data_IF_782803464604
#
_entry.id   IF_782803464604
#
_cell.length_a   1.000
_cell.length_b   1.000
_cell.length_c   1.000
_cell.angle_alpha   90.00
_cell.angle_beta   90.00
_cell.angle_gamma   90.00
#
_symmetry.space_group_name_H-M   'P 1'
#
loop_
_entity.id
_entity.type
_entity.pdbx_description
1 polymer ?
2 non-polymer ?
3 non-polymer ?
4 water ?
#
# COMPACT_ATOMS: atom_id res chain seq x y z
N UNK A 4 -6.34 9.14 -5.44
CA UNK A 4 -7.17 7.99 -4.98
C UNK A 4 -8.12 7.46 -6.03
N UNK A 5 -8.50 8.27 -7.02
CA UNK A 5 -9.28 7.77 -8.16
C UNK A 5 -8.60 6.59 -8.85
N UNK A 6 -7.32 6.78 -9.20
CA UNK A 6 -6.47 5.76 -9.86
C UNK A 6 -6.48 4.40 -9.17
N UNK A 7 -6.64 4.39 -7.86
CA UNK A 7 -6.71 3.15 -7.04
C UNK A 7 -7.95 2.26 -7.18
N UNK A 8 -8.97 2.69 -7.92
CA UNK A 8 -10.31 2.02 -7.97
C UNK A 8 -10.77 1.50 -9.33
N UNK A 9 -9.98 1.79 -10.35
CA UNK A 9 -10.20 1.29 -11.72
C UNK A 9 -10.76 -0.15 -11.83
N UNK A 10 -10.26 -1.03 -10.99
CA UNK A 10 -10.63 -2.42 -10.99
C UNK A 10 -11.17 -2.93 -9.67
N UNK A 11 -11.15 -4.25 -9.56
CA UNK A 11 -11.71 -4.95 -8.41
C UNK A 11 -10.73 -4.84 -7.26
N UNK A 12 -11.24 -4.40 -6.09
CA UNK A 12 -10.41 -4.13 -4.93
C UNK A 12 -10.95 -4.99 -3.81
N UNK A 13 -10.08 -5.80 -3.18
CA UNK A 13 -10.56 -6.59 -2.05
C UNK A 13 -10.70 -5.76 -0.76
N UNK A 14 -11.67 -6.15 0.07
CA UNK A 14 -12.07 -5.41 1.25
C UNK A 14 -12.09 -6.32 2.46
N UNK A 15 -11.54 -5.88 3.59
CA UNK A 15 -11.80 -6.51 4.88
C UNK A 15 -12.71 -5.56 5.66
N UNK A 16 -13.69 -6.09 6.41
CA UNK A 16 -14.50 -5.26 7.34
C UNK A 16 -14.48 -5.81 8.78
N UNK A 17 -13.87 -5.08 9.74
CA UNK A 17 -13.81 -5.53 11.13
C UNK A 17 -14.56 -4.53 12.01
N UNK A 18 -15.67 -4.97 12.60
CA UNK A 18 -16.37 -4.22 13.62
C UNK A 18 -16.14 -4.90 14.98
N UNK A 19 -16.00 -4.06 16.03
CA UNK A 19 -16.13 -4.45 17.44
C UNK A 19 -17.24 -3.56 18.00
N UNK A 20 -18.20 -4.15 18.71
CA UNK A 20 -19.38 -3.42 19.16
C UNK A 20 -19.81 -3.68 20.60
N UNK A 21 -20.45 -2.67 21.21
CA UNK A 21 -21.14 -2.82 22.48
C UNK A 21 -22.51 -2.17 22.35
N UNK A 22 -23.58 -2.89 22.64
CA UNK A 22 -24.92 -2.34 22.64
C UNK A 22 -25.69 -2.76 23.87
N UNK A 23 -25.96 -1.80 24.74
CA UNK A 23 -26.56 -2.03 26.05
C UNK A 23 -25.74 -3.09 26.82
N UNK A 24 -24.42 -2.99 26.68
CA UNK A 24 -23.47 -3.90 27.32
C UNK A 24 -23.59 -5.33 26.82
N UNK A 25 -23.97 -5.49 25.55
CA UNK A 25 -23.87 -6.76 24.81
C UNK A 25 -22.65 -6.62 23.96
N UNK A 26 -21.49 -7.10 24.39
CA UNK A 26 -20.27 -7.00 23.58
C UNK A 26 -20.40 -7.90 22.35
N UNK A 27 -19.84 -7.51 21.21
CA UNK A 27 -19.84 -8.41 20.02
C UNK A 27 -18.88 -7.97 18.95
N UNK A 28 -18.41 -8.92 18.17
CA UNK A 28 -17.51 -8.64 17.05
C UNK A 28 -17.98 -9.30 15.74
N UNK A 29 -17.77 -8.61 14.63
CA UNK A 29 -18.16 -9.08 13.30
C UNK A 29 -16.93 -8.97 12.42
N UNK A 30 -16.78 -9.90 11.49
CA UNK A 30 -15.76 -9.77 10.47
C UNK A 30 -16.44 -9.93 9.13
N UNK A 31 -15.97 -9.16 8.15
CA UNK A 31 -16.54 -9.13 6.80
C UNK A 31 -15.44 -9.21 5.75
N UNK A 32 -15.81 -9.66 4.55
CA UNK A 32 -14.82 -10.01 3.54
C UNK A 32 -15.46 -9.96 2.15
N UNK A 33 -14.86 -9.22 1.22
CA UNK A 33 -15.39 -9.21 -0.12
C UNK A 33 -14.63 -8.41 -1.11
N UNK A 34 -15.37 -7.84 -2.06
CA UNK A 34 -14.81 -7.19 -3.25
C UNK A 34 -15.64 -5.99 -3.61
N UNK A 35 -14.93 -4.97 -4.16
CA UNK A 35 -15.55 -3.80 -4.73
C UNK A 35 -15.02 -3.46 -6.10
N UNK A 36 -15.90 -3.23 -7.06
CA UNK A 36 -15.52 -2.69 -8.37
C UNK A 36 -16.27 -1.37 -8.45
N UNK A 37 -15.54 -0.27 -8.27
CA UNK A 37 -16.15 1.06 -8.20
C UNK A 37 -16.41 1.64 -9.59
N UNK A 38 -16.01 0.89 -10.62
CA UNK A 38 -16.34 1.21 -12.01
C UNK A 38 -17.88 1.12 -12.23
N UNK A 39 -18.49 0.15 -11.55
CA UNK A 39 -19.95 -0.09 -11.53
C UNK A 39 -20.61 0.19 -10.17
N UNK A 40 -19.86 0.73 -9.21
CA UNK A 40 -20.40 0.95 -7.89
C UNK A 40 -20.84 -0.33 -7.22
N UNK A 41 -20.15 -1.42 -7.54
CA UNK A 41 -20.54 -2.75 -7.10
C UNK A 41 -19.86 -3.08 -5.76
N UNK A 42 -20.63 -3.60 -4.82
CA UNK A 42 -20.05 -4.27 -3.65
C UNK A 42 -20.72 -5.59 -3.45
N UNK A 43 -19.90 -6.57 -3.06
CA UNK A 43 -20.39 -7.85 -2.58
C UNK A 43 -19.51 -8.23 -1.39
N UNK A 44 -20.17 -8.54 -0.28
CA UNK A 44 -19.47 -8.77 0.97
C UNK A 44 -20.19 -9.84 1.79
N UNK A 45 -19.43 -10.58 2.57
CA UNK A 45 -20.00 -11.45 3.57
C UNK A 45 -19.55 -11.02 4.97
N UNK A 46 -20.47 -11.10 5.91
CA UNK A 46 -20.18 -10.76 7.27
C UNK A 46 -20.53 -11.94 8.11
N UNK A 47 -19.65 -12.26 9.07
CA UNK A 47 -19.93 -13.25 10.12
C UNK A 47 -19.67 -12.67 11.51
N UNK A 48 -20.55 -13.03 12.46
CA UNK A 48 -20.46 -12.61 13.88
C UNK A 48 -19.61 -13.57 14.71
N UNK A 49 -18.34 -13.24 14.82
CA UNK A 49 -17.35 -14.12 15.43
C UNK A 49 -17.47 -14.36 16.98
N UNK A 50 -18.52 -13.82 17.65
CA UNK A 50 -18.77 -13.99 19.10
C UNK A 50 -20.16 -14.59 19.40
N UNK A 51 -20.63 -15.47 18.50
CA UNK A 51 -21.93 -16.10 18.66
C UNK A 51 -23.01 -15.42 17.84
N UNK A 52 -24.17 -15.25 18.46
CA UNK A 52 -25.30 -14.53 17.84
C UNK A 52 -25.02 -13.02 17.84
N UNK A 53 -25.42 -12.33 16.78
CA UNK A 53 -25.40 -10.88 16.79
C UNK A 53 -26.67 -10.48 17.50
N UNK A 54 -26.56 -9.56 18.49
CA UNK A 54 -27.67 -9.11 19.31
C UNK A 54 -28.51 -7.99 18.71
N UNK A 55 -27.95 -7.27 17.72
CA UNK A 55 -28.69 -6.36 16.83
C UNK A 55 -29.15 -7.17 15.60
N UNK A 56 -30.28 -6.77 14.95
CA UNK A 56 -30.59 -7.38 13.66
C UNK A 56 -29.59 -6.88 12.61
N UNK A 57 -29.36 -7.66 11.56
CA UNK A 57 -28.32 -7.35 10.59
C UNK A 57 -28.55 -6.06 9.79
N UNK A 58 -29.80 -5.82 9.33
CA UNK A 58 -30.08 -4.59 8.56
C UNK A 58 -29.57 -3.30 9.23
N UNK A 59 -29.50 -3.29 10.56
CA UNK A 59 -29.13 -2.08 11.31
C UNK A 59 -27.65 -1.83 11.26
N UNK A 60 -26.90 -2.77 10.72
CA UNK A 60 -25.46 -2.63 10.65
C UNK A 60 -24.94 -2.49 9.24
N UNK A 61 -25.83 -2.51 8.25
CA UNK A 61 -25.45 -2.41 6.83
C UNK A 61 -24.76 -1.07 6.48
N UNK A 62 -25.34 0.02 6.98
CA UNK A 62 -24.79 1.35 6.75
C UNK A 62 -23.43 1.49 7.44
N UNK A 63 -23.30 0.87 8.61
CA UNK A 63 -22.05 0.91 9.36
C UNK A 63 -20.93 0.09 8.66
N UNK A 64 -21.26 -1.14 8.24
CA UNK A 64 -20.29 -2.02 7.56
C UNK A 64 -19.94 -1.50 6.16
N UNK A 66 -18.10 1.63 3.06
CA UNK A 66 -16.92 1.79 2.14
C UNK A 66 -17.41 2.51 0.91
N UNK A 67 -17.75 3.79 1.08
CA UNK A 67 -18.35 4.60 0.01
C UNK A 67 -17.32 5.19 -0.96
N UNK A 68 -16.09 4.77 -0.82
CA UNK A 68 -15.11 4.93 -1.89
C UNK A 68 -15.52 4.13 -3.13
N UNK A 69 -16.40 3.15 -2.94
CA UNK A 69 -16.85 2.23 -4.03
C UNK A 69 -18.18 2.67 -4.66
N UNK A 70 -18.62 3.90 -4.46
CA UNK A 70 -19.80 4.39 -5.17
C UNK A 70 -19.35 4.59 -6.64
N UNK A 71 -20.27 4.52 -7.60
CA UNK A 71 -19.95 4.89 -8.97
C UNK A 71 -20.22 6.37 -9.13
N UNK A 72 -19.18 7.10 -9.50
CA UNK A 72 -19.31 8.49 -9.87
C UNK A 72 -19.19 8.63 -11.38
N UNK A 73 -20.24 9.11 -12.01
CA UNK A 73 -20.08 9.34 -13.45
C UNK A 73 -18.92 10.29 -13.78
N UNK A 74 -18.36 10.18 -14.98
CA UNK A 74 -17.19 10.99 -15.37
C UNK A 74 -17.40 12.47 -15.18
N UNK A 75 -18.66 12.90 -15.29
CA UNK A 75 -19.05 14.30 -15.11
C UNK A 75 -19.16 14.72 -13.63
N UNK A 76 -19.17 13.75 -12.71
CA UNK A 76 -19.10 14.02 -11.29
C UNK A 76 -17.77 13.59 -10.66
N UNK A 77 -16.88 12.99 -11.45
CA UNK A 77 -15.59 12.43 -10.97
C UNK A 77 -14.78 13.35 -9.98
N UNK A 78 -14.84 14.66 -10.15
CA UNK A 78 -14.12 15.56 -9.26
C UNK A 78 -15.00 16.09 -8.11
N UNK A 79 -16.08 15.38 -7.81
CA UNK A 79 -16.87 15.62 -6.61
C UNK A 79 -16.77 14.42 -5.68
N UNK A 80 -15.90 13.49 -6.03
CA UNK A 80 -15.82 12.20 -5.33
C UNK A 80 -14.86 12.34 -4.14
N UNK A 81 -15.41 12.67 -2.99
CA UNK A 81 -14.58 12.87 -1.80
C UNK A 81 -13.87 11.58 -1.31
N UNK A 82 -14.59 10.47 -1.42
CA UNK A 82 -14.23 9.27 -0.71
C UNK A 82 -12.92 8.75 -1.29
N UNK A 83 -12.91 8.54 -2.59
CA UNK A 83 -11.75 8.02 -3.30
C UNK A 83 -10.59 9.01 -3.19
N UNK A 84 -10.90 10.29 -3.31
CA UNK A 84 -9.88 11.30 -3.23
C UNK A 84 -9.14 11.35 -1.89
N UNK A 85 -9.60 10.64 -0.86
CA UNK A 85 -8.88 10.66 0.42
C UNK A 85 -8.05 9.40 0.61
N UNK A 86 -7.75 8.71 -0.48
CA UNK A 86 -6.98 7.46 -0.40
C UNK A 86 -5.58 7.65 -0.99
N UNK A 87 -4.59 6.80 -0.69
CA UNK A 87 -4.74 5.60 0.13
C UNK A 87 -4.78 5.80 1.66
N UNK A 88 -4.35 6.98 2.12
CA UNK A 88 -4.16 7.24 3.56
C UNK A 88 -5.46 7.03 4.32
N UNK A 89 -6.55 7.43 3.70
CA UNK A 89 -7.84 6.96 4.12
C UNK A 89 -8.64 8.08 4.67
N UNK A 90 -9.80 7.73 5.22
CA UNK A 90 -10.65 8.68 5.91
C UNK A 90 -11.28 8.11 7.18
N UNK A 91 -11.47 8.94 8.19
CA UNK A 91 -12.22 8.55 9.37
C UNK A 91 -13.68 8.88 9.10
N UNK A 92 -14.57 7.95 9.43
CA UNK A 92 -16.02 8.16 9.26
C UNK A 92 -16.71 7.98 10.60
N UNK A 93 -17.40 9.02 11.04
CA UNK A 93 -18.12 9.01 12.33
C UNK A 93 -19.60 9.19 12.04
N UNK A 94 -20.44 8.61 12.90
CA UNK A 94 -21.89 8.59 12.71
C UNK A 94 -22.62 8.45 14.05
N UNK A 95 -23.68 9.23 14.25
CA UNK A 95 -24.64 8.92 15.30
C UNK A 95 -25.94 8.52 14.57
N UNK A 96 -26.40 7.31 14.81
CA UNK A 96 -27.62 6.83 14.16
C UNK A 96 -28.79 6.81 15.15
N UNK A 97 -29.80 7.65 14.96
CA UNK A 97 -30.89 7.63 15.93
C UNK A 97 -32.04 6.81 15.40
N UNK A 98 -32.41 5.75 16.14
CA UNK A 98 -33.62 5.00 15.83
C UNK A 98 -34.81 5.68 16.48
N UNK A 99 -35.84 5.98 15.68
CA UNK A 99 -37.09 6.63 16.16
C UNK A 99 -37.67 5.86 17.35
N UNK A 100 -38.17 6.58 18.34
CA UNK A 100 -38.68 5.97 19.60
C UNK A 100 -37.86 4.76 20.11
N UNK A 101 -36.54 4.84 20.04
CA UNK A 101 -35.67 3.77 20.54
C UNK A 101 -34.29 4.35 20.66
N UNK A 102 -33.27 3.53 20.87
CA UNK A 102 -31.93 4.02 21.12
C UNK A 102 -31.13 4.59 19.96
N UNK A 103 -29.81 4.65 20.13
CA UNK A 103 -28.91 5.12 19.09
C UNK A 103 -27.56 4.41 19.08
N UNK A 104 -26.98 4.29 17.90
CA UNK A 104 -25.57 3.95 17.74
C UNK A 104 -24.76 5.22 17.52
N UNK A 105 -23.71 5.39 18.29
CA UNK A 105 -22.63 6.29 17.90
C UNK A 105 -21.59 5.34 17.28
N UNK A 106 -20.91 5.74 16.20
CA UNK A 106 -19.83 4.90 15.62
C UNK A 106 -18.66 5.67 15.07
N UNK A 107 -17.50 5.01 15.08
CA UNK A 107 -16.31 5.61 14.50
C UNK A 107 -15.63 4.52 13.74
N UNK A 108 -15.15 4.87 12.55
CA UNK A 108 -14.56 3.93 11.59
C UNK A 108 -13.37 4.58 10.91
N UNK A 109 -12.30 3.81 10.70
CA UNK A 109 -11.19 4.20 9.79
C UNK A 109 -11.31 3.39 8.49
N UNK A 110 -11.46 4.10 7.37
CA UNK A 110 -11.56 3.49 6.07
C UNK A 110 -10.30 3.90 5.37
N UNK A 111 -9.44 2.95 5.01
CA UNK A 111 -8.12 3.27 4.48
C UNK A 111 -7.59 2.05 3.81
N UNK A 112 -6.59 2.22 2.95
CA UNK A 112 -5.92 1.08 2.32
C UNK A 112 -4.88 0.58 3.29
N UNK A 113 -4.99 -0.71 3.62
CA UNK A 113 -3.95 -1.52 4.24
C UNK A 113 -3.47 -2.53 3.19
N UNK A 114 -2.30 -2.27 2.61
CA UNK A 114 -1.75 -3.11 1.56
C UNK A 114 -2.41 -2.81 0.24
N UNK A 115 -2.98 -3.83 -0.39
CA UNK A 115 -3.86 -3.62 -1.59
C UNK A 115 -5.38 -3.75 -1.25
N UNK A 116 -5.67 -3.88 0.06
CA UNK A 116 -6.99 -4.20 0.56
C UNK A 116 -7.56 -2.96 1.21
N UNK A 117 -8.63 -2.47 0.62
CA UNK A 117 -9.47 -1.50 1.27
C UNK A 117 -10.09 -2.10 2.54
N UNK A 118 -9.86 -1.42 3.66
CA UNK A 118 -10.21 -1.93 4.98
C UNK A 118 -11.10 -0.90 5.67
N UNK A 119 -12.11 -1.39 6.38
CA UNK A 119 -12.98 -0.56 7.22
C UNK A 119 -12.97 -1.17 8.62
N UNK A 120 -12.56 -0.38 9.61
CA UNK A 120 -12.34 -0.85 10.97
C UNK A 120 -13.16 -0.05 11.94
N UNK A 121 -14.18 -0.70 12.51
CA UNK A 121 -15.26 -0.01 13.20
C UNK A 121 -15.20 -0.27 14.70
N UNK A 122 -15.61 0.76 15.46
CA UNK A 122 -15.91 0.65 16.88
C UNK A 122 -17.30 1.23 17.02
N UNK A 123 -18.15 0.62 17.84
CA UNK A 123 -19.55 1.04 17.88
C UNK A 123 -20.19 0.81 19.25
N UNK A 124 -20.87 1.85 19.74
CA UNK A 124 -21.59 1.81 21.01
C UNK A 124 -23.05 2.14 20.77
N UNK A 125 -23.96 1.34 21.33
CA UNK A 125 -25.36 1.69 21.35
C UNK A 125 -25.87 1.86 22.76
N UNK A 126 -26.79 2.79 22.99
CA UNK A 126 -27.42 2.96 24.30
C UNK A 126 -28.91 3.28 24.24
N UNK A 127 -29.56 3.24 25.41
CA UNK A 127 -30.95 3.64 25.59
C UNK A 127 -31.91 2.84 24.75
N UNK A 128 -31.47 1.64 24.34
CA UNK A 128 -32.31 0.75 23.54
C UNK A 128 -33.31 0.00 24.45
N UNK A 129 -34.55 -0.10 24.00
CA UNK A 129 -35.58 -0.85 24.70
C UNK A 129 -35.33 -2.35 24.48
N UNK A 130 -35.49 -3.16 25.52
CA UNK A 130 -35.37 -4.62 25.39
C UNK A 130 -36.61 -5.20 24.68
N UNK A 131 -37.80 -4.75 25.09
CA UNK A 131 -39.06 -5.06 24.38
C UNK A 131 -39.04 -4.27 23.06
N UNK A 132 -37.90 -4.26 22.34
CA UNK A 132 -37.66 -3.27 21.27
C UNK A 132 -37.90 -3.79 19.87
N UNK A 133 -37.76 -2.92 18.86
CA UNK A 133 -37.73 -3.38 17.51
C UNK A 133 -36.35 -3.90 17.20
N UNK A 134 -35.36 -3.36 17.88
CA UNK A 134 -33.96 -3.66 17.57
C UNK A 134 -33.49 -4.85 18.45
N UNK A 135 -33.47 -4.67 19.78
CA UNK A 135 -33.02 -5.76 20.71
C UNK A 135 -34.07 -6.86 20.86
N UNK A 136 -35.35 -6.50 20.64
CA UNK A 136 -36.40 -7.52 20.40
C UNK A 136 -36.42 -8.12 18.99
N UNK A 137 -35.38 -7.86 18.19
CA UNK A 137 -35.24 -8.41 16.84
C UNK A 137 -36.57 -8.42 16.03
N UNK A 138 -37.14 -7.26 15.73
CA UNK A 138 -38.47 -7.25 15.08
C UNK A 138 -38.46 -6.74 13.61
N UNK A 139 -37.28 -6.67 12.97
CA UNK A 139 -37.15 -6.08 11.63
C UNK A 139 -36.97 -7.13 10.54
N UNK A 140 -37.60 -6.92 9.39
CA UNK A 140 -37.46 -7.86 8.25
C UNK A 140 -35.99 -7.88 7.78
N UNK A 141 -35.59 -8.96 7.10
CA UNK A 141 -34.21 -9.14 6.64
C UNK A 141 -34.14 -8.70 5.20
N UNK A 142 -34.08 -7.37 5.01
CA UNK A 142 -34.06 -6.81 3.67
C UNK A 142 -33.34 -5.46 3.52
N UNK A 143 -32.95 -5.21 2.28
CA UNK A 143 -32.23 -4.01 1.86
C UNK A 143 -33.19 -3.29 0.95
N UNK A 144 -33.56 -2.05 1.26
CA UNK A 144 -34.29 -1.17 0.32
C UNK A 144 -33.38 -0.11 -0.33
N UNK A 145 -33.92 0.51 -1.37
CA UNK A 145 -33.28 1.61 -2.04
C UNK A 145 -33.30 2.93 -1.20
N UNK A 146 -32.16 3.63 -1.13
CA UNK A 146 -32.06 4.88 -0.39
C UNK A 146 -31.24 5.94 -1.13
N UNK A 147 -31.40 7.20 -0.72
CA UNK A 147 -30.58 8.26 -1.24
C UNK A 147 -29.80 8.88 -0.10
N UNK A 148 -28.53 9.18 -0.39
CA UNK A 148 -27.53 9.61 0.60
C UNK A 148 -27.10 11.02 0.23
N UNK A 149 -27.45 11.98 1.07
CA UNK A 149 -27.22 13.39 0.78
C UNK A 149 -25.93 13.85 1.39
N UNK A 150 -25.06 14.43 0.55
CA UNK A 150 -23.72 14.92 0.92
C UNK A 150 -23.48 16.43 0.74
N UNK A 151 -22.82 17.04 1.71
CA UNK A 151 -22.35 18.40 1.53
C UNK A 151 -20.93 18.51 2.06
N UNK A 152 -20.22 19.52 1.57
CA UNK A 152 -18.87 19.86 1.99
C UNK A 152 -18.82 20.39 3.43
N UNK A 153 -17.68 20.25 4.08
CA UNK A 153 -17.46 20.80 5.41
C UNK A 153 -16.01 21.33 5.48
N UNK A 154 -15.75 22.46 4.79
CA UNK A 154 -14.41 23.10 4.65
C UNK A 154 -13.68 23.23 5.99
N UNK A 155 -14.40 23.66 7.04
CA UNK A 155 -13.85 23.71 8.41
C UNK A 155 -13.07 22.43 8.68
N UNK A 156 -13.77 21.29 8.85
CA UNK A 156 -13.16 19.96 9.15
C UNK A 156 -12.35 19.40 7.99
N UNK A 157 -12.57 19.91 6.77
CA UNK A 157 -11.83 19.50 5.56
C UNK A 157 -12.41 18.20 4.93
N UNK A 158 -13.71 17.99 5.11
CA UNK A 158 -14.33 16.74 4.70
C UNK A 158 -15.73 16.94 4.23
N UNK A 159 -16.65 16.09 4.67
CA UNK A 159 -18.05 16.22 4.26
C UNK A 159 -19.01 15.94 5.39
N UNK A 160 -20.18 16.57 5.33
CA UNK A 160 -21.26 16.25 6.27
C UNK A 160 -22.30 15.46 5.45
N UNK A 161 -22.92 14.47 6.10
CA UNK A 161 -23.87 13.61 5.41
C UNK A 161 -25.06 13.28 6.33
N UNK A 162 -26.23 13.21 5.72
CA UNK A 162 -27.44 12.78 6.40
C UNK A 162 -28.37 12.01 5.44
N UNK A 163 -29.11 11.06 5.98
CA UNK A 163 -30.18 10.34 5.27
C UNK A 163 -31.01 9.52 6.26
N UNK A 164 -32.21 9.12 5.87
CA UNK A 164 -32.99 8.22 6.76
C UNK A 164 -33.16 6.76 6.22
N UNK A 165 -32.64 5.77 6.96
CA UNK A 165 -32.89 4.36 6.63
C UNK A 165 -34.31 3.95 7.12
N UNK A 166 -35.03 3.20 6.28
CA UNK A 166 -36.42 2.87 6.48
C UNK A 166 -36.39 1.36 6.54
N UNK A 167 -36.37 0.91 7.79
CA UNK A 167 -36.28 -0.49 8.13
C UNK A 167 -37.71 -0.98 8.24
N UNK A 168 -37.98 -2.13 7.64
CA UNK A 168 -39.32 -2.64 7.62
C UNK A 168 -39.48 -3.40 8.87
N UNK A 169 -40.48 -3.02 9.66
CA UNK A 169 -40.82 -3.80 10.86
C UNK A 169 -41.65 -5.05 10.46
N UNK A 170 -41.32 -6.17 11.10
CA UNK A 170 -42.00 -7.46 10.89
C UNK A 170 -43.52 -7.30 10.94
N UNK A 171 -44.02 -6.63 11.98
CA UNK A 171 -45.44 -6.25 12.03
C UNK A 171 -45.84 -5.68 10.68
N UNK A 172 -45.13 -4.66 10.23
CA UNK A 172 -45.37 -4.05 8.94
C UNK A 172 -44.95 -2.60 8.81
N UNK A 173 -44.84 -1.89 9.93
CA UNK A 173 -44.59 -0.45 9.85
C UNK A 173 -43.13 -0.17 9.46
N UNK A 174 -42.71 1.08 9.61
CA UNK A 174 -41.33 1.46 9.35
C UNK A 174 -40.56 1.87 10.62
N UNK A 175 -39.34 1.38 10.75
CA UNK A 175 -38.47 1.79 11.82
C UNK A 175 -37.42 2.72 11.22
N UNK A 176 -37.59 4.04 11.39
CA UNK A 176 -36.59 5.00 10.90
C UNK A 176 -35.24 4.90 11.58
N UNK A 177 -34.18 5.20 10.83
CA UNK A 177 -32.83 5.35 11.40
C UNK A 177 -32.12 6.49 10.74
N UNK A 178 -31.91 7.57 11.50
CA UNK A 178 -31.47 8.87 11.02
C UNK A 178 -29.97 9.04 11.22
N UNK A 179 -29.24 9.06 10.12
CA UNK A 179 -27.77 8.94 10.14
C UNK A 179 -27.14 10.30 10.05
N UNK A 180 -26.62 10.76 11.16
CA UNK A 180 -25.84 11.94 11.12
C UNK A 180 -24.39 11.51 10.94
N UNK A 181 -23.82 11.90 9.79
CA UNK A 181 -22.50 11.39 9.37
C UNK A 181 -21.47 12.50 9.03
N UNK A 182 -20.22 12.20 9.43
CA UNK A 182 -19.07 13.03 9.19
C UNK A 182 -17.93 12.19 8.72
N UNK A 183 -17.23 12.68 7.71
CA UNK A 183 -16.08 12.01 7.14
C UNK A 183 -14.92 12.95 7.07
N UNK A 184 -13.75 12.52 7.49
CA UNK A 184 -12.62 13.44 7.41
C UNK A 184 -11.38 12.67 7.01
N UNK A 185 -10.38 13.37 6.42
CA UNK A 185 -9.13 12.69 6.14
C UNK A 185 -8.43 12.28 7.37
N UNK A 186 -7.92 11.06 7.35
CA UNK A 186 -6.75 10.70 8.09
C UNK A 186 -5.66 11.29 7.24
N UNK A 187 -5.94 11.34 5.94
CA UNK A 187 -5.17 12.08 4.97
C UNK A 187 -4.77 13.50 5.37
N UNK A 188 -3.56 13.59 5.89
CA UNK A 188 -2.93 14.87 6.10
C UNK A 188 -2.84 15.74 4.82
N UNK A 189 -2.96 15.14 3.62
CA UNK A 189 -2.94 15.89 2.36
C UNK A 189 -4.31 16.40 1.89
N UNK A 190 -4.44 16.70 0.57
CA UNK A 190 -5.60 17.40 -0.03
C UNK A 190 -6.72 16.51 -0.65
N UNK A 191 -7.96 16.68 -0.20
CA UNK A 191 -9.09 15.88 -0.67
C UNK A 191 -10.08 16.79 -1.38
N UNK A 192 -10.87 16.25 -2.33
CA UNK A 192 -11.87 17.04 -3.08
C UNK A 192 -13.10 17.34 -2.25
N UNK A 193 -13.47 18.60 -2.13
CA UNK A 193 -14.64 18.96 -1.32
C UNK A 193 -15.82 19.23 -2.22
N UNK A 194 -16.86 18.39 -2.11
CA UNK A 194 -17.89 18.41 -3.15
C UNK A 194 -18.96 19.47 -2.99
N UNK A 195 -19.44 19.95 -4.14
CA UNK A 195 -20.74 20.58 -4.18
C UNK A 195 -21.73 19.53 -3.74
N UNK A 196 -22.83 20.01 -3.19
CA UNK A 196 -23.92 19.15 -2.73
C UNK A 196 -24.40 18.14 -3.78
N UNK A 197 -24.61 16.90 -3.37
CA UNK A 197 -25.18 15.87 -4.24
C UNK A 197 -25.75 14.72 -3.40
N UNK A 198 -26.22 13.69 -4.09
CA UNK A 198 -26.63 12.49 -3.40
C UNK A 198 -26.01 11.24 -4.03
N UNK A 199 -26.13 10.12 -3.31
CA UNK A 199 -25.91 8.83 -3.90
C UNK A 199 -27.23 8.09 -3.85
N UNK A 200 -27.35 7.12 -4.75
CA UNK A 200 -28.51 6.28 -4.85
C UNK A 200 -28.07 4.81 -4.84
N UNK A 201 -28.71 4.07 -3.93
CA UNK A 201 -28.37 2.68 -3.59
C UNK A 201 -29.41 1.64 -4.05
N UNK A 202 -28.92 0.44 -4.36
CA UNK A 202 -29.72 -0.79 -4.48
C UNK A 202 -29.05 -1.89 -3.75
N UNK A 203 -29.82 -2.79 -3.17
CA UNK A 203 -29.16 -3.91 -2.52
C UNK A 203 -29.99 -5.05 -2.04
N UNK A 204 -29.29 -6.01 -1.50
CA UNK A 204 -29.87 -7.29 -1.13
C UNK A 204 -29.11 -7.88 0.03
N UNK A 205 -29.86 -8.31 1.01
CA UNK A 205 -29.36 -9.16 2.05
C UNK A 205 -29.84 -10.57 1.78
N UNK A 206 -29.00 -11.56 2.08
CA UNK A 206 -29.30 -12.98 1.85
C UNK A 206 -28.37 -13.81 2.76
N UNK A 207 -28.40 -15.15 2.58
CA UNK A 207 -27.62 -16.10 3.39
C UNK A 207 -26.81 -17.04 2.48
N UNK A 208 -25.57 -17.31 2.87
CA UNK A 208 -24.81 -18.49 2.45
C UNK A 208 -25.44 -19.74 3.15
N UNK A 209 -26.01 -20.66 2.36
CA UNK A 209 -26.80 -21.74 2.93
C UNK A 209 -25.93 -22.85 3.50
N UNK A 210 -24.62 -22.69 3.35
CA UNK A 210 -23.60 -23.53 3.98
C UNK A 210 -22.96 -22.98 5.23
N UNK A 211 -23.15 -21.69 5.50
CA UNK A 211 -22.45 -21.01 6.57
C UNK A 211 -23.17 -21.28 7.90
N UNK A 212 -22.51 -21.96 8.83
CA UNK A 212 -23.16 -22.36 10.09
C UNK A 212 -23.31 -21.18 11.06
N UNK A 213 -22.49 -20.16 10.92
CA UNK A 213 -22.53 -19.00 11.85
C UNK A 213 -23.66 -18.00 11.56
N UNK A 214 -23.83 -17.06 12.47
CA UNK A 214 -24.73 -15.95 12.23
C UNK A 214 -24.02 -15.02 11.28
N UNK A 215 -24.67 -14.71 10.17
CA UNK A 215 -24.00 -13.99 9.10
C UNK A 215 -24.95 -13.25 8.18
N UNK A 216 -24.36 -12.53 7.23
CA UNK A 216 -25.12 -11.77 6.24
C UNK A 216 -24.32 -11.64 4.97
N UNK A 217 -25.04 -11.82 3.84
CA UNK A 217 -24.49 -11.53 2.51
C UNK A 217 -25.09 -10.22 1.95
N UNK A 218 -24.20 -9.33 1.53
CA UNK A 218 -24.58 -8.03 1.04
C UNK A 218 -24.08 -7.88 -0.38
N UNK A 219 -25.01 -7.66 -1.32
CA UNK A 219 -24.67 -7.25 -2.68
C UNK A 219 -25.27 -5.86 -2.81
N UNK A 220 -24.52 -4.93 -3.39
CA UNK A 220 -24.98 -3.57 -3.35
C UNK A 220 -24.54 -2.73 -4.52
N UNK A 221 -25.42 -1.81 -4.94
CA UNK A 221 -25.12 -0.92 -6.07
C UNK A 221 -25.34 0.54 -5.73
N UNK A 222 -24.28 1.34 -5.82
CA UNK A 222 -24.36 2.72 -5.44
C UNK A 222 -23.78 3.70 -6.42
N UNK A 223 -24.64 4.60 -6.86
CA UNK A 223 -24.31 5.50 -7.93
C UNK A 223 -24.50 6.93 -7.44
N UNK A 224 -23.56 7.82 -7.80
CA UNK A 224 -23.63 9.25 -7.46
C UNK A 224 -24.47 10.05 -8.48
N UNK A 225 -25.15 11.10 -8.01
CA UNK A 225 -26.00 11.90 -8.89
C UNK A 225 -26.29 13.28 -8.30
N UNK A 226 -26.89 14.16 -9.09
CA UNK A 226 -27.44 15.40 -8.60
C UNK A 226 -26.72 16.62 -9.12
N UNK A 227 -25.60 16.40 -9.80
CA UNK A 227 -24.73 17.47 -10.30
C UNK A 227 -24.57 17.47 -11.85
N UNK A 228 -24.61 18.66 -12.45
CA UNK A 228 -24.58 18.79 -13.91
C UNK A 228 -23.83 20.04 -14.47
N UNK A 229 -22.74 20.48 -13.84
CA UNK A 229 -22.07 21.72 -14.30
C UNK A 229 -20.49 21.80 -14.45
N UNK A 230 -19.77 22.00 -13.35
CA UNK A 230 -18.39 22.57 -13.38
C UNK A 230 -17.91 22.83 -11.96
N UNK A 231 -16.77 22.20 -11.64
CA UNK A 231 -16.53 21.56 -10.35
C UNK A 231 -15.29 21.96 -9.49
N UNK A 232 -15.51 22.23 -8.19
CA UNK A 232 -14.46 22.28 -7.12
C UNK A 232 -14.61 23.49 -6.14
N UNK A 233 -14.52 23.21 -4.84
CA UNK A 233 -14.41 24.26 -3.80
C UNK A 233 -12.95 24.33 -3.33
N UNK B 1 1.91 2.74 2.21
CA UNK B 1 2.74 1.81 3.05
C UNK B 1 2.80 2.16 4.55
N UNK B 2 1.71 1.90 5.26
CA UNK B 2 1.80 1.60 6.67
C UNK B 2 2.29 0.16 6.74
N UNK B 3 1.78 -0.69 5.83
CA UNK B 3 1.97 -2.16 5.85
C UNK B 3 3.32 -2.63 5.24
N UNK B 4 3.79 -1.95 4.19
CA UNK B 4 5.11 -2.22 3.63
C UNK B 4 6.16 -1.70 4.57
N UNK B 5 5.88 -0.56 5.17
CA UNK B 5 6.67 -0.04 6.27
C UNK B 5 6.85 -1.04 7.40
N UNK B 6 5.75 -1.62 7.93
CA UNK B 6 5.84 -2.54 9.08
C UNK B 6 6.80 -3.65 8.78
N UNK B 7 6.86 -4.09 7.54
CA UNK B 7 7.77 -5.18 7.19
C UNK B 7 9.23 -4.84 7.54
N UNK B 8 9.54 -3.56 7.76
CA UNK B 8 10.93 -3.09 7.92
C UNK B 8 11.35 -2.46 9.28
N UNK B 9 10.42 -2.48 10.23
CA UNK B 9 10.68 -2.00 11.59
C UNK B 9 11.71 -2.93 12.31
N UNK B 10 11.75 -4.21 11.91
CA UNK B 10 12.69 -5.16 12.51
C UNK B 10 13.97 -5.37 11.71
N UNK B 11 14.77 -6.32 12.15
CA UNK B 11 15.84 -6.86 11.33
C UNK B 11 15.17 -7.92 10.42
N UNK B 12 15.36 -7.72 9.11
CA UNK B 12 14.80 -8.54 8.05
C UNK B 12 16.00 -9.24 7.43
N UNK B 13 15.98 -10.60 7.39
CA UNK B 13 17.10 -11.28 6.71
C UNK B 13 16.98 -11.07 5.23
N UNK B 14 18.09 -11.16 4.53
CA UNK B 14 18.08 -10.87 3.12
C UNK B 14 18.69 -12.04 2.44
N UNK B 15 18.37 -12.20 1.18
CA UNK B 15 19.06 -13.16 0.36
C UNK B 15 19.20 -12.58 -1.05
N UNK B 16 20.37 -12.80 -1.63
CA UNK B 16 20.70 -12.27 -2.95
C UNK B 16 21.24 -13.44 -3.78
N UNK B 17 20.64 -13.68 -4.94
CA UNK B 17 21.14 -14.66 -5.88
C UNK B 17 21.26 -13.90 -7.19
N UNK B 18 22.43 -13.92 -7.80
CA UNK B 18 22.60 -13.33 -9.09
C UNK B 18 23.18 -14.38 -10.01
N UNK B 19 22.77 -14.34 -11.28
CA UNK B 19 23.44 -15.07 -12.35
C UNK B 19 23.97 -14.10 -13.38
N UNK B 20 25.19 -14.34 -13.86
CA UNK B 20 25.88 -13.38 -14.70
C UNK B 20 26.59 -13.94 -15.91
N UNK B 21 26.61 -13.13 -16.97
CA UNK B 21 27.38 -13.40 -18.17
C UNK B 21 28.00 -12.07 -18.55
N UNK B 22 29.32 -12.03 -18.62
CA UNK B 22 30.02 -10.81 -18.93
C UNK B 22 31.05 -11.09 -20.00
N UNK B 23 30.66 -10.82 -21.25
CA UNK B 23 31.41 -11.19 -22.45
C UNK B 23 31.56 -12.69 -22.54
N UNK B 24 30.48 -13.40 -22.17
CA UNK B 24 30.46 -14.86 -22.23
C UNK B 24 31.12 -15.59 -21.08
N UNK B 25 31.69 -14.82 -20.14
CA UNK B 25 32.26 -15.34 -18.90
C UNK B 25 31.11 -15.50 -17.92
N UNK B 26 30.71 -16.73 -17.63
CA UNK B 26 29.57 -16.97 -16.76
C UNK B 26 30.01 -17.06 -15.33
N UNK B 27 29.10 -16.66 -14.45
CA UNK B 27 29.33 -16.72 -13.02
C UNK B 27 27.97 -16.63 -12.33
N UNK B 28 27.94 -17.02 -11.08
CA UNK B 28 26.75 -16.89 -10.29
C UNK B 28 27.19 -16.49 -8.88
N UNK B 29 26.39 -15.67 -8.20
CA UNK B 29 26.75 -15.18 -6.86
C UNK B 29 25.58 -15.33 -5.89
N UNK B 30 25.88 -15.85 -4.70
CA UNK B 30 24.92 -15.97 -3.64
C UNK B 30 25.35 -15.01 -2.57
N UNK B 31 24.38 -14.50 -1.82
CA UNK B 31 24.68 -13.71 -0.65
C UNK B 31 23.54 -13.67 0.34
N UNK B 32 23.81 -13.11 1.51
CA UNK B 32 22.94 -13.38 2.62
C UNK B 32 23.34 -12.40 3.70
N UNK B 33 22.35 -11.98 4.49
CA UNK B 33 22.64 -11.08 5.59
C UNK B 33 21.42 -10.54 6.29
N UNK B 34 21.52 -9.29 6.73
CA UNK B 34 20.47 -8.63 7.48
C UNK B 34 20.34 -7.21 7.03
N UNK B 35 19.11 -6.71 7.12
CA UNK B 35 18.83 -5.31 6.90
C UNK B 35 18.03 -4.72 8.05
N UNK B 36 18.18 -3.41 8.24
CA UNK B 36 17.62 -2.70 9.37
C UNK B 36 17.27 -1.29 8.90
N UNK B 37 16.24 -1.20 8.06
CA UNK B 37 15.77 0.09 7.55
C UNK B 37 15.80 1.22 8.58
N UNK B 38 15.23 0.94 9.72
CA UNK B 38 15.18 1.87 10.85
C UNK B 38 16.44 2.77 10.95
N UNK B 39 17.62 2.17 10.79
CA UNK B 39 18.95 2.86 10.81
C UNK B 39 19.56 2.99 9.43
N UNK B 40 18.83 2.50 8.41
CA UNK B 40 19.23 2.50 7.00
C UNK B 40 20.36 1.54 6.72
N UNK B 41 20.34 0.40 7.41
CA UNK B 41 21.54 -0.43 7.58
C UNK B 41 21.44 -1.78 6.85
N UNK B 42 22.55 -2.18 6.25
CA UNK B 42 22.71 -3.50 5.66
C UNK B 42 24.07 -4.01 6.06
N UNK B 43 24.13 -5.33 6.17
CA UNK B 43 25.36 -6.10 6.37
C UNK B 43 25.05 -7.38 5.59
N UNK B 44 25.89 -7.74 4.62
CA UNK B 44 25.63 -8.78 3.64
C UNK B 44 26.98 -9.42 3.28
N UNK B 45 26.98 -10.75 3.10
CA UNK B 45 28.13 -11.48 2.54
C UNK B 45 27.78 -12.17 1.25
N UNK B 46 28.71 -12.09 0.28
CA UNK B 46 28.48 -12.58 -1.10
C UNK B 46 29.59 -13.54 -1.44
N UNK B 47 29.24 -14.63 -2.13
CA UNK B 47 30.18 -15.70 -2.46
C UNK B 47 30.12 -15.90 -3.96
N UNK B 48 31.27 -15.91 -4.65
CA UNK B 48 31.30 -16.42 -6.05
C UNK B 48 31.29 -17.94 -5.97
N UNK B 49 30.14 -18.51 -6.31
CA UNK B 49 29.87 -19.93 -6.18
C UNK B 49 30.46 -20.70 -7.35
N UNK B 50 30.96 -19.97 -8.35
CA UNK B 50 31.43 -20.56 -9.59
C UNK B 50 32.94 -20.61 -9.74
N UNK B 51 33.68 -19.99 -8.82
CA UNK B 51 35.13 -19.98 -8.95
C UNK B 51 35.63 -18.60 -8.69
N UNK B 52 36.32 -18.02 -9.68
CA UNK B 52 36.79 -16.63 -9.59
C UNK B 52 35.76 -15.76 -10.36
N UNK B 53 35.39 -14.65 -9.73
CA UNK B 53 34.45 -13.69 -10.33
C UNK B 53 35.20 -12.92 -11.44
N UNK B 54 34.61 -12.82 -12.65
CA UNK B 54 35.29 -12.23 -13.81
C UNK B 54 35.35 -10.70 -13.84
N UNK B 55 34.64 -10.07 -12.91
CA UNK B 55 34.69 -8.63 -12.75
C UNK B 55 35.02 -8.22 -11.28
N UNK B 56 35.52 -6.97 -11.05
CA UNK B 56 35.67 -6.55 -9.68
C UNK B 56 34.33 -6.49 -8.87
N UNK B 57 34.44 -6.95 -7.65
CA UNK B 57 33.35 -6.90 -6.72
C UNK B 57 32.68 -5.54 -6.66
N UNK B 58 33.49 -4.47 -6.61
CA UNK B 58 32.85 -3.17 -6.42
C UNK B 58 31.82 -2.89 -7.53
N UNK B 59 32.08 -3.42 -8.73
CA UNK B 59 31.24 -3.17 -9.90
C UNK B 59 29.91 -3.84 -9.73
N UNK B 60 29.83 -4.93 -8.99
CA UNK B 60 28.52 -5.62 -8.77
C UNK B 60 27.71 -5.21 -7.54
N UNK B 61 28.22 -4.21 -6.79
CA UNK B 61 27.65 -3.82 -5.49
C UNK B 61 26.25 -3.17 -5.56
N UNK B 62 26.11 -2.22 -6.48
CA UNK B 62 24.84 -1.52 -6.65
C UNK B 62 23.79 -2.49 -7.13
N UNK B 63 24.26 -3.47 -7.88
CA UNK B 63 23.42 -4.52 -8.44
C UNK B 63 22.96 -5.47 -7.34
N UNK B 64 23.82 -5.76 -6.36
CA UNK B 64 23.45 -6.59 -5.21
C UNK B 64 22.58 -5.78 -4.21
N UNK B 66 18.74 -3.67 -2.73
CA UNK B 66 17.62 -3.74 -1.74
C UNK B 66 17.24 -2.43 -1.09
N UNK B 67 16.91 -1.47 -1.94
CA UNK B 67 16.73 -0.10 -1.52
C UNK B 67 15.49 0.14 -0.63
N UNK B 68 14.65 -0.89 -0.47
CA UNK B 68 13.62 -0.88 0.59
C UNK B 68 14.24 -0.70 2.00
N UNK B 69 15.53 -1.06 2.16
CA UNK B 69 16.29 -0.84 3.40
C UNK B 69 17.07 0.48 3.45
N UNK B 70 16.48 1.59 2.97
CA UNK B 70 17.05 2.94 3.09
C UNK B 70 16.35 3.55 4.28
N UNK B 71 17.00 4.47 5.03
CA UNK B 71 16.23 5.31 5.95
C UNK B 71 15.57 6.41 5.21
N UNK B 72 14.28 6.57 5.51
CA UNK B 72 13.44 7.71 5.16
C UNK B 72 13.08 8.30 6.52
N UNK B 73 13.51 9.54 6.75
CA UNK B 73 13.08 10.20 7.95
C UNK B 73 11.59 10.30 7.92
N UNK B 74 11.01 10.38 9.11
CA UNK B 74 9.55 10.42 9.28
C UNK B 74 8.93 11.37 8.28
N UNK B 75 9.43 12.61 8.26
CA UNK B 75 8.84 13.62 7.42
C UNK B 75 8.74 13.18 5.94
N UNK B 76 9.72 12.43 5.44
CA UNK B 76 9.67 11.92 4.05
C UNK B 76 9.10 10.52 3.90
N UNK B 77 8.46 9.99 4.93
CA UNK B 77 7.86 8.62 4.85
C UNK B 77 6.92 8.35 3.64
N UNK B 78 6.15 9.34 3.20
CA UNK B 78 5.18 9.14 2.11
C UNK B 78 5.82 9.17 0.73
N UNK B 79 7.13 9.40 0.72
CA UNK B 79 7.95 9.42 -0.48
C UNK B 79 8.77 8.15 -0.59
N UNK B 80 8.31 7.09 0.04
CA UNK B 80 9.06 5.83 0.04
C UNK B 80 8.38 4.81 -0.91
N UNK B 81 8.96 4.66 -2.10
CA UNK B 81 8.30 3.86 -3.12
C UNK B 81 8.60 2.42 -2.82
N UNK B 82 9.88 2.17 -2.62
CA UNK B 82 10.41 0.84 -2.49
C UNK B 82 9.58 0.00 -1.48
N UNK B 83 9.46 0.50 -0.25
CA UNK B 83 8.74 -0.22 0.80
C UNK B 83 7.24 -0.35 0.47
N UNK B 84 6.70 0.65 -0.24
CA UNK B 84 5.28 0.62 -0.57
C UNK B 84 4.95 -0.52 -1.54
N UNK B 85 5.95 -0.97 -2.32
CA UNK B 85 5.73 -2.10 -3.21
C UNK B 85 5.66 -3.45 -2.50
N UNK B 86 5.86 -3.48 -1.18
CA UNK B 86 6.01 -4.73 -0.42
C UNK B 86 4.71 -5.27 0.17
N UNK B 87 4.63 -6.59 0.36
CA UNK B 87 5.69 -7.58 0.07
C UNK B 87 5.73 -8.09 -1.38
N UNK B 88 4.69 -7.79 -2.14
CA UNK B 88 4.59 -8.28 -3.50
C UNK B 88 5.88 -7.93 -4.23
N UNK B 89 6.53 -6.84 -3.82
CA UNK B 89 7.85 -6.48 -4.32
C UNK B 89 7.80 -5.60 -5.57
N UNK B 90 8.98 -5.24 -6.09
CA UNK B 90 9.07 -4.41 -7.29
C UNK B 90 9.94 -5.14 -8.33
N UNK B 91 10.11 -4.53 -9.51
CA UNK B 91 11.05 -5.02 -10.52
C UNK B 91 12.09 -3.98 -10.84
N UNK B 92 13.32 -4.19 -10.43
CA UNK B 92 14.38 -3.22 -10.65
C UNK B 92 15.22 -3.62 -11.87
N UNK B 93 15.18 -2.78 -12.92
CA UNK B 93 16.10 -2.95 -14.05
C UNK B 93 17.09 -1.79 -14.15
N UNK B 94 18.27 -2.08 -14.68
CA UNK B 94 19.32 -1.08 -14.88
C UNK B 94 20.12 -1.27 -16.15
N UNK B 95 20.64 -0.18 -16.70
CA UNK B 95 21.79 -0.26 -17.59
C UNK B 95 22.86 0.57 -16.89
N UNK B 96 24.06 -0.01 -16.80
CA UNK B 96 25.21 0.63 -16.17
C UNK B 96 26.22 0.76 -17.28
N UNK B 97 26.55 2.00 -17.62
CA UNK B 97 27.50 2.33 -18.66
C UNK B 97 28.81 2.70 -18.01
N UNK B 98 29.82 1.91 -18.28
CA UNK B 98 31.11 2.22 -17.76
C UNK B 98 31.73 3.06 -18.80
N UNK B 99 32.32 4.17 -18.41
CA UNK B 99 32.94 5.06 -19.37
C UNK B 99 34.13 4.40 -20.08
N UNK B 100 34.11 4.50 -21.41
CA UNK B 100 35.20 4.07 -22.27
C UNK B 100 35.31 2.56 -22.23
N UNK B 101 34.15 1.86 -22.13
CA UNK B 101 34.10 0.41 -21.86
C UNK B 101 32.63 -0.08 -22.00
N UNK B 102 32.38 -1.32 -21.56
CA UNK B 102 31.08 -1.97 -21.70
C UNK B 102 30.01 -1.54 -20.72
N UNK B 103 28.88 -2.26 -20.78
CA UNK B 103 27.74 -2.06 -19.86
C UNK B 103 27.28 -3.33 -19.16
N UNK B 104 26.64 -3.15 -18.01
CA UNK B 104 25.87 -4.22 -17.42
C UNK B 104 24.40 -3.91 -17.64
N UNK B 105 23.65 -4.86 -18.16
CA UNK B 105 22.21 -4.73 -18.20
C UNK B 105 21.73 -5.74 -17.22
N UNK B 106 20.95 -5.30 -16.25
CA UNK B 106 20.41 -6.20 -15.25
C UNK B 106 18.88 -6.12 -15.15
N UNK B 107 18.34 -7.17 -14.57
CA UNK B 107 16.93 -7.27 -14.27
C UNK B 107 16.83 -8.03 -12.96
N UNK B 108 15.91 -7.63 -12.09
CA UNK B 108 15.83 -8.22 -10.77
C UNK B 108 14.48 -8.07 -10.10
N UNK B 109 14.10 -9.10 -9.33
CA UNK B 109 12.92 -9.07 -8.48
C UNK B 109 13.30 -8.98 -6.97
N UNK B 110 12.82 -7.91 -6.35
CA UNK B 110 13.11 -7.56 -5.00
C UNK B 110 11.76 -7.64 -4.26
N UNK B 111 11.71 -8.39 -3.16
CA UNK B 111 10.49 -9.06 -2.82
C UNK B 111 10.67 -10.00 -1.62
N UNK B 112 9.58 -10.11 -0.86
CA UNK B 112 9.57 -10.91 0.35
C UNK B 112 9.20 -12.32 0.03
N UNK B 113 10.13 -13.25 0.26
CA UNK B 113 9.79 -14.67 0.31
C UNK B 113 9.60 -15.15 1.78
N UNK B 114 8.35 -15.05 2.25
CA UNK B 114 8.03 -15.32 3.63
C UNK B 114 8.59 -14.20 4.46
N UNK B 115 9.61 -14.52 5.24
CA UNK B 115 10.12 -13.56 6.19
C UNK B 115 11.39 -12.91 5.71
N UNK B 116 12.10 -13.57 4.78
CA UNK B 116 13.37 -13.03 4.26
C UNK B 116 13.06 -12.14 3.05
N UNK B 117 13.85 -11.07 2.85
CA UNK B 117 13.71 -10.26 1.64
C UNK B 117 14.68 -10.76 0.62
N UNK B 118 14.22 -10.91 -0.62
CA UNK B 118 15.03 -11.53 -1.66
C UNK B 118 15.24 -10.61 -2.85
N UNK B 119 16.50 -10.49 -3.28
CA UNK B 119 16.88 -9.83 -4.53
C UNK B 119 17.43 -10.90 -5.46
N UNK B 120 16.74 -11.15 -6.56
CA UNK B 120 17.12 -12.20 -7.53
C UNK B 120 17.41 -11.53 -8.89
N UNK B 121 18.57 -11.83 -9.46
CA UNK B 121 19.20 -10.96 -10.43
C UNK B 121 19.68 -11.76 -11.63
N UNK B 122 19.53 -11.14 -12.80
CA UNK B 122 20.15 -11.62 -14.00
C UNK B 122 20.94 -10.47 -14.62
N UNK B 123 22.19 -10.76 -15.02
CA UNK B 123 23.11 -9.72 -15.52
C UNK B 123 23.69 -10.12 -16.86
N UNK B 124 23.95 -9.14 -17.70
CA UNK B 124 24.57 -9.38 -18.98
C UNK B 124 25.46 -8.16 -19.26
N UNK B 125 26.74 -8.46 -19.49
CA UNK B 125 27.69 -7.46 -19.85
C UNK B 125 28.18 -7.68 -21.25
N UNK B 126 28.29 -6.59 -22.01
CA UNK B 126 28.94 -6.67 -23.31
C UNK B 126 29.92 -5.57 -23.56
N UNK B 127 30.86 -5.89 -24.45
CA UNK B 127 31.72 -4.92 -25.10
C UNK B 127 32.75 -4.34 -24.13
N UNK B 128 33.15 -5.14 -23.13
CA UNK B 128 34.23 -4.76 -22.20
C UNK B 128 35.56 -5.01 -22.85
N UNK B 129 36.52 -4.12 -22.59
CA UNK B 129 37.88 -4.26 -23.11
C UNK B 129 38.55 -5.34 -22.26
N UNK B 130 39.22 -6.29 -22.92
CA UNK B 130 39.84 -7.50 -22.30
C UNK B 130 40.90 -7.21 -21.22
N UNK B 131 41.85 -6.33 -21.52
CA UNK B 131 42.80 -5.85 -20.50
C UNK B 131 42.37 -4.46 -20.12
N UNK B 132 41.07 -4.30 -19.87
CA UNK B 132 40.51 -3.00 -19.56
C UNK B 132 39.77 -2.97 -18.23
N UNK B 133 40.48 -2.47 -17.23
CA UNK B 133 39.89 -2.01 -15.99
C UNK B 133 38.89 -2.88 -15.26
N UNK B 134 37.74 -3.18 -15.88
CA UNK B 134 36.77 -4.17 -15.35
C UNK B 134 37.35 -5.59 -15.52
N UNK B 135 37.53 -6.04 -16.76
CA UNK B 135 38.01 -7.42 -17.05
C UNK B 135 39.50 -7.61 -16.74
N UNK B 136 40.26 -6.50 -16.79
CA UNK B 136 41.67 -6.52 -16.46
C UNK B 136 41.90 -6.24 -14.99
N UNK B 137 40.79 -6.09 -14.26
CA UNK B 137 40.82 -6.02 -12.81
C UNK B 137 41.72 -4.88 -12.30
N UNK B 138 41.33 -3.64 -12.55
CA UNK B 138 42.18 -2.48 -12.25
C UNK B 138 41.57 -1.45 -11.27
N UNK B 139 40.39 -1.77 -10.73
CA UNK B 139 39.71 -0.99 -9.70
C UNK B 139 40.04 -1.44 -8.25
N UNK B 140 39.92 -0.51 -7.29
CA UNK B 140 40.23 -0.79 -5.90
C UNK B 140 39.04 -1.34 -5.13
N UNK B 141 39.35 -2.23 -4.20
CA UNK B 141 38.34 -2.85 -3.36
C UNK B 141 37.94 -1.89 -2.25
N UNK B 142 37.10 -0.91 -2.60
CA UNK B 142 36.59 0.02 -1.60
C UNK B 142 35.22 0.50 -1.99
N UNK B 143 34.53 1.04 -0.98
CA UNK B 143 33.19 1.59 -1.15
C UNK B 143 33.30 3.08 -0.95
N UNK B 144 32.44 3.83 -1.65
CA UNK B 144 32.35 5.29 -1.52
C UNK B 144 30.95 5.86 -1.31
N UNK B 145 30.90 7.03 -0.71
CA UNK B 145 29.66 7.80 -0.63
C UNK B 145 29.09 8.13 -2.03
N UNK B 146 27.77 8.03 -2.18
CA UNK B 146 27.11 8.50 -3.37
C UNK B 146 25.72 8.99 -3.00
N UNK B 147 25.19 9.81 -3.89
CA UNK B 147 23.81 10.23 -3.83
C UNK B 147 23.08 9.49 -4.95
N UNK B 148 21.79 9.24 -4.70
CA UNK B 148 20.98 8.37 -5.53
C UNK B 148 19.73 9.17 -5.85
N UNK B 149 19.72 9.81 -7.01
CA UNK B 149 18.67 10.76 -7.34
C UNK B 149 17.49 10.00 -7.91
N UNK B 150 16.32 10.30 -7.35
CA UNK B 150 15.06 9.57 -7.56
C UNK B 150 13.99 10.53 -8.03
N UNK B 151 13.17 10.12 -8.98
CA UNK B 151 12.06 10.90 -9.51
C UNK B 151 10.97 9.89 -9.86
N UNK B 152 9.75 10.38 -10.01
CA UNK B 152 8.61 9.54 -10.35
C UNK B 152 8.51 9.04 -11.85
N UNK B 153 7.77 7.96 -12.04
CA UNK B 153 7.23 7.59 -13.34
C UNK B 153 5.72 7.33 -13.13
N UNK B 154 4.86 8.32 -13.39
CA UNK B 154 3.40 8.11 -13.21
C UNK B 154 2.88 7.02 -14.16
N UNK B 155 3.41 7.02 -15.40
CA UNK B 155 2.94 6.15 -16.50
C UNK B 155 3.14 4.65 -16.18
N UNK B 156 4.36 4.24 -15.82
CA UNK B 156 4.68 2.82 -15.47
C UNK B 156 4.33 2.45 -14.00
N UNK B 157 3.79 3.43 -13.26
CA UNK B 157 3.44 3.33 -11.83
C UNK B 157 4.63 2.87 -10.96
N UNK B 158 5.78 3.53 -11.17
CA UNK B 158 7.02 3.27 -10.44
C UNK B 158 7.96 4.48 -10.43
N UNK B 159 9.25 4.28 -10.67
CA UNK B 159 10.19 5.38 -10.57
C UNK B 159 11.37 5.21 -11.51
N UNK B 160 12.13 6.28 -11.68
CA UNK B 160 13.34 6.23 -12.46
C UNK B 160 14.47 6.81 -11.69
N UNK B 161 15.65 6.28 -11.92
CA UNK B 161 16.77 6.63 -11.08
C UNK B 161 18.01 6.74 -11.95
N UNK B 162 18.83 7.76 -11.63
CA UNK B 162 20.18 7.97 -12.23
C UNK B 162 21.19 8.32 -11.13
N UNK B 163 22.42 7.87 -11.35
CA UNK B 163 23.56 8.29 -10.58
C UNK B 163 24.85 7.74 -11.23
N UNK B 164 26.00 8.21 -10.74
CA UNK B 164 27.27 7.88 -11.37
C UNK B 164 28.17 7.35 -10.31
N UNK B 165 28.45 6.07 -10.40
CA UNK B 165 29.41 5.47 -9.49
C UNK B 165 30.84 5.84 -9.96
N UNK B 166 31.67 6.15 -8.98
CA UNK B 166 33.02 6.57 -9.19
C UNK B 166 33.86 5.51 -8.53
N UNK B 167 34.24 4.51 -9.30
CA UNK B 167 35.20 3.55 -8.82
C UNK B 167 36.58 4.17 -8.88
N UNK B 168 37.38 3.81 -7.91
CA UNK B 168 38.76 4.18 -7.88
C UNK B 168 39.55 3.16 -8.65
N UNK B 169 40.35 3.62 -9.59
CA UNK B 169 41.25 2.75 -10.28
C UNK B 169 42.54 2.64 -9.45
N UNK B 170 43.28 1.55 -9.59
CA UNK B 170 44.69 1.42 -9.13
C UNK B 170 45.70 2.49 -9.65
N UNK B 171 45.25 3.69 -10.02
CA UNK B 171 46.15 4.70 -10.60
C UNK B 171 45.77 6.16 -10.30
N UNK B 172 44.94 6.39 -9.28
CA UNK B 172 44.38 7.72 -9.03
C UNK B 172 43.11 7.93 -9.82
N UNK B 173 43.23 7.82 -11.15
CA UNK B 173 42.10 7.90 -12.08
C UNK B 173 40.84 7.25 -11.47
N UNK B 174 39.68 7.85 -11.72
CA UNK B 174 38.36 7.32 -11.33
C UNK B 174 37.75 6.57 -12.52
N UNK B 175 36.96 5.53 -12.29
CA UNK B 175 36.24 4.84 -13.35
C UNK B 175 34.75 5.03 -13.13
N UNK B 176 34.13 5.85 -13.96
CA UNK B 176 32.72 6.17 -13.80
C UNK B 176 31.92 4.96 -14.10
N UNK B 177 30.76 4.85 -13.46
CA UNK B 177 29.75 3.91 -13.94
C UNK B 177 28.35 4.52 -13.90
N UNK B 178 27.78 4.84 -15.07
CA UNK B 178 26.53 5.62 -15.15
C UNK B 178 25.24 4.77 -15.15
N UNK B 179 24.49 4.92 -14.05
CA UNK B 179 23.37 4.03 -13.69
C UNK B 179 22.00 4.54 -14.12
N UNK B 180 21.44 3.91 -15.15
CA UNK B 180 20.10 4.22 -15.59
C UNK B 180 19.17 3.13 -15.05
N UNK B 181 18.19 3.53 -14.23
CA UNK B 181 17.48 2.56 -13.39
C UNK B 181 16.01 2.82 -13.32
N UNK B 182 15.24 1.76 -13.49
CA UNK B 182 13.81 1.85 -13.34
C UNK B 182 13.31 0.83 -12.34
N UNK B 183 12.31 1.23 -11.55
CA UNK B 183 11.59 0.32 -10.68
C UNK B 183 10.07 0.38 -10.87
N UNK B 184 9.45 -0.80 -10.86
CA UNK B 184 7.98 -0.96 -11.01
C UNK B 184 7.44 -2.04 -10.08
N UNK B 185 6.24 -1.85 -9.54
CA UNK B 185 5.67 -2.81 -8.63
C UNK B 185 5.37 -4.13 -9.29
N UNK B 186 5.59 -5.20 -8.56
CA UNK B 186 5.19 -6.52 -8.98
C UNK B 186 3.67 -6.65 -8.76
N UNK B 187 3.16 -6.03 -7.71
CA UNK B 187 1.75 -6.18 -7.38
C UNK B 187 0.82 -5.25 -8.13
N UNK B 188 -0.45 -5.26 -7.73
CA UNK B 188 -1.49 -4.42 -8.35
C UNK B 188 -2.14 -3.42 -7.38
N UNK B 189 -1.68 -3.38 -6.13
CA UNK B 189 -2.23 -2.48 -5.11
C UNK B 189 -1.60 -1.09 -5.12
N UNK B 190 -1.95 -0.23 -4.12
CA UNK B 190 -1.28 1.07 -3.91
C UNK B 190 0.26 1.07 -3.69
N UNK B 191 0.92 2.10 -4.23
CA UNK B 191 2.35 2.36 -4.10
C UNK B 191 2.59 3.88 -4.11
N UNK B 192 3.71 4.34 -3.56
CA UNK B 192 3.93 5.77 -3.37
C UNK B 192 4.87 6.29 -4.47
N UNK B 193 4.34 7.20 -5.29
CA UNK B 193 5.13 7.90 -6.32
C UNK B 193 5.67 9.17 -5.68
N UNK B 194 7.00 9.27 -5.50
CA UNK B 194 7.63 10.39 -4.82
C UNK B 194 7.77 11.65 -5.66
N UNK B 195 7.82 12.78 -4.95
CA UNK B 195 8.50 13.97 -5.41
C UNK B 195 10.00 13.61 -5.54
N UNK B 196 10.73 14.31 -6.40
CA UNK B 196 12.14 14.06 -6.62
C UNK B 196 12.91 14.18 -5.31
N UNK B 197 13.94 13.35 -5.15
CA UNK B 197 14.85 13.42 -4.01
C UNK B 197 16.09 12.54 -4.22
N UNK B 198 16.81 12.24 -3.15
CA UNK B 198 18.04 11.50 -3.29
C UNK B 198 18.31 10.70 -2.04
N UNK B 199 19.02 9.60 -2.20
CA UNK B 199 19.53 8.84 -1.06
C UNK B 199 21.00 9.13 -0.88
N UNK B 200 21.48 9.06 0.35
CA UNK B 200 22.88 9.32 0.62
C UNK B 200 23.49 8.07 1.14
N UNK B 201 24.49 7.53 0.44
CA UNK B 201 25.11 6.27 0.88
C UNK B 201 26.47 6.43 1.53
N UNK B 202 26.73 5.55 2.49
CA UNK B 202 28.07 5.33 3.00
C UNK B 202 28.24 3.84 3.13
N UNK B 203 29.47 3.36 2.90
CA UNK B 203 29.80 2.01 3.32
C UNK B 203 31.24 1.53 3.13
N UNK B 204 31.38 0.22 3.27
CA UNK B 204 32.67 -0.44 3.26
C UNK B 204 32.62 -1.87 2.69
N UNK B 205 33.70 -2.22 2.02
CA UNK B 205 33.94 -3.58 1.59
C UNK B 205 35.02 -4.17 2.48
N UNK B 206 34.87 -5.45 2.83
CA UNK B 206 35.94 -6.15 3.54
C UNK B 206 35.94 -7.62 3.20
N UNK B 207 36.90 -8.31 3.82
CA UNK B 207 37.17 -9.74 3.64
C UNK B 207 36.87 -10.50 4.93
N UNK B 208 36.00 -11.50 4.83
CA UNK B 208 35.85 -12.52 5.88
C UNK B 208 37.15 -13.25 5.95
N UNK B 209 37.78 -13.25 7.14
CA UNK B 209 39.12 -13.82 7.27
C UNK B 209 39.13 -15.35 7.30
N UNK B 210 37.96 -15.95 7.43
CA UNK B 210 37.85 -17.40 7.53
C UNK B 210 37.42 -18.06 6.25
N UNK B 211 37.06 -17.26 5.26
CA UNK B 211 36.42 -17.76 4.04
C UNK B 211 37.47 -17.93 2.92
N UNK B 212 37.64 -19.17 2.49
CA UNK B 212 38.57 -19.58 1.44
C UNK B 212 38.14 -19.14 0.02
N UNK B 213 36.83 -18.91 -0.19
CA UNK B 213 36.33 -18.57 -1.54
C UNK B 213 36.38 -17.08 -1.88
N UNK B 214 36.24 -16.77 -3.17
CA UNK B 214 36.12 -15.39 -3.62
C UNK B 214 34.82 -14.88 -3.06
N UNK B 215 34.84 -13.72 -2.41
CA UNK B 215 33.65 -13.24 -1.70
C UNK B 215 33.71 -11.72 -1.42
N UNK B 216 32.68 -11.20 -0.78
CA UNK B 216 32.62 -9.79 -0.41
C UNK B 216 31.69 -9.68 0.78
N UNK B 217 32.15 -8.92 1.76
CA UNK B 217 31.34 -8.46 2.87
C UNK B 217 31.02 -6.97 2.58
N UNK B 218 29.77 -6.62 2.75
CA UNK B 218 29.37 -5.26 2.52
C UNK B 218 28.66 -4.75 3.77
N UNK B 219 29.24 -3.75 4.44
CA UNK B 219 28.51 -2.93 5.40
C UNK B 219 28.10 -1.65 4.67
N UNK B 220 26.82 -1.28 4.80
CA UNK B 220 26.26 -0.13 4.09
C UNK B 220 25.24 0.64 4.93
N UNK B 221 25.23 1.95 4.74
CA UNK B 221 24.33 2.84 5.44
C UNK B 221 23.68 3.77 4.45
N UNK B 222 22.34 3.83 4.42
CA UNK B 222 21.66 4.63 3.40
C UNK B 222 20.49 5.43 3.98
N UNK B 223 20.45 6.71 3.58
CA UNK B 223 19.62 7.68 4.23
C UNK B 223 19.09 8.61 3.17
N UNK B 224 17.77 8.76 3.17
CA UNK B 224 17.09 9.63 2.26
C UNK B 224 17.05 11.10 2.72
N UNK B 225 16.84 12.00 1.75
CA UNK B 225 16.91 13.44 1.95
C UNK B 225 16.42 14.19 0.73
N UNK B 226 16.39 15.52 0.86
CA UNK B 226 16.04 16.40 -0.26
C UNK B 226 14.62 16.96 -0.26
N UNK B 227 13.84 16.69 0.77
CA UNK B 227 12.49 17.19 0.83
C UNK B 227 12.27 17.85 2.18
N UNK B 228 11.76 19.08 2.19
CA UNK B 228 11.46 19.75 3.44
C UNK B 228 10.04 20.41 3.48
N UNK B 229 9.17 20.08 2.51
CA UNK B 229 7.97 20.91 2.23
C UNK B 229 6.62 20.50 2.83
N UNK B 230 6.22 19.23 2.71
CA UNK B 230 4.95 18.74 3.29
C UNK B 230 3.85 18.49 2.27
X LIG C 1 -32.84 -1.23 4.83
X LIG C 1 -33.22 -1.24 6.02
X LIG C 1 -33.64 -0.92 3.91
X LIG C 1 -31.39 -1.57 4.56
X LIG C 1 -30.74 -2.38 5.55
X LIG C 1 -30.66 -0.26 4.46
X LIG C 1 -29.91 -0.23 3.17
X LIG C 1 -28.96 -1.02 3.09
X LIG C 1 -30.25 0.57 2.25
X LIG D 1 1.43 10.02 -1.34
X LIG D 1 2.24 12.05 0.02
X LIG D 1 2.85 12.60 -1.24
X LIG D 1 4.11 13.32 -0.88
X LIG D 1 0.32 9.13 -1.63
X LIG D 1 1.96 13.17 0.96
X LIG D 1 2.09 10.64 -2.63
X LIG D 1 0.99 11.14 -0.38
X LIG D 1 1.13 11.38 -3.61
X LIG D 1 0.38 10.56 0.74
X LIG D 1 3.21 11.49 -2.14
X LIG D 1 3.84 14.72 -0.89
X LIG D 1 1.66 11.83 -7.94
X LIG D 1 0.43 10.99 -7.53
X LIG D 1 0.05 11.29 -6.04
X LIG D 1 1.33 11.22 -5.11
X LIG D 1 2.20 12.29 -5.67
X LIG D 1 3.39 12.53 -4.82
X LIG D 1 2.35 11.36 -9.16
X LIG D 1 -0.94 10.37 -5.65
X LIG D 1 2.68 11.81 -6.89
X LIG D 1 2.83 13.48 -3.93
X LIG D 1 -0.67 11.29 -8.39
X LIG D 1 3.15 12.42 -9.78
X LIG D 1 4.40 12.78 -8.92
X LIG D 1 4.09 13.91 -7.90
X LIG D 1 5.41 14.29 -7.24
X LIG D 1 5.30 15.63 -6.48
X LIG D 1 4.49 15.56 -5.19
X LIG D 1 4.68 16.93 -4.50
X LIG D 1 3.56 17.12 -3.44
X LIG D 1 3.41 18.60 -3.20
X LIG E 1 34.06 2.56 -5.15
X LIG E 1 34.96 1.76 -5.56
X LIG E 1 34.19 3.83 -5.13
X LIG E 1 32.74 2.00 -4.57
X LIG E 1 32.48 0.59 -4.83
X LIG E 1 31.55 2.86 -5.02
X LIG E 1 30.26 2.22 -4.59
X LIG E 1 30.18 0.98 -4.74
X LIG E 1 29.37 2.96 -4.13
#
# INVERSE_FOLDING_TARGET
MSKGEELFTGVVPILVELDGDVNGHKFSVSGEGEGDATYGKLTLKFICTTGKLPVPWPTLVTTFXVQCFSRYPDHMKRHDFFKSAMPEGYVQERTIFFKDDGNYKTRAEVKFEGDTLVNRIELKGIDFKEDGNILGHKLEYNYNSHNVYIMADKQKNGIKVNFKIRHNIEDGSVQLADHYQQNTPIGDGPVLLPDNHYLSTQGALSKDPNEKRDHMVLLEFVTAAGITHGMDE
MSKGEELFTGVVPILVELDGDVNGHKFSVSGEGEGDATYGKLTLKFICTTGKLPVPWPTLVTTFXVQCFSRYPDHMKRHDFFKSAMPEGYVQERTIFFKDDGNYKTRAEVKFEGDTLVNRIELKGIDFKEDGNILGHKLEYNYNSHNVYIMADKQKNGIKVNFKIRHNIEDGSVQLADHYQQNTPIGDGPVLLPDNHYLSTQGALSKDPNEKRDHMVLLEFVTAAGITHGMDE
MLT C1 O1 O2 C2 O3 C3 C4 O4 O5
UMQ C2 C4 C5 C6 O2 O4 C1 C3 O1 O3 O5 O6 C1' C2' C3' C4' C5' C6' O1' O3' O5' O6' O2' CA CB CC CD CF CG CH CI CJ
MLT C1 O1 O2 C2 O3 C3 C4 O4 O5
#
